data_IF_398764893916
#
_entry.id   IF_398764893916
#
_cell.length_a   1.000
_cell.length_b   1.000
_cell.length_c   1.000
_cell.angle_alpha   90.00
_cell.angle_beta   90.00
_cell.angle_gamma   90.00
#
_symmetry.space_group_name_H-M   'P 1'
#
loop_
_entity.id
_entity.type
_entity.pdbx_description
1 polymer ?
#
# COMPACT_ATOMS: atom_id res chain seq x y z
N UNK A 1 25.97 5.05 -22.00
CA UNK A 1 25.09 4.34 -20.58
C UNK A 1 25.58 4.27 -19.92
N UNK A 2 25.63 4.56 -18.32
CA UNK A 2 26.54 4.21 -17.62
C UNK A 2 25.80 3.31 -16.50
N UNK A 3 27.03 2.39 -16.10
CA UNK A 3 26.44 1.30 -15.34
C UNK A 3 26.80 1.49 -14.12
N UNK A 4 25.59 1.80 -13.57
CA UNK A 4 25.42 2.16 -11.74
C UNK A 4 25.53 1.17 -10.91
N UNK A 5 26.81 1.04 -9.98
CA UNK A 5 26.57 0.31 -9.02
C UNK A 5 26.39 0.64 -7.56
N UNK A 6 25.50 -0.01 -6.64
CA UNK A 6 24.66 0.53 -5.64
C UNK A 6 25.82 0.66 -4.31
N UNK A 7 27.18 0.71 -4.91
CA UNK A 7 27.83 1.08 -3.69
C UNK A 7 28.79 2.26 -4.26
N UNK A 8 28.08 2.94 -5.38
CA UNK A 8 28.76 3.81 -5.85
C UNK A 8 28.30 5.46 -4.65
N UNK A 9 28.99 6.07 -4.95
CA UNK A 9 28.43 7.56 -3.97
C UNK A 9 27.63 8.31 -4.96
N UNK A 10 27.92 8.81 -6.02
CA UNK A 10 27.68 9.53 -7.18
C UNK A 10 25.65 8.87 -7.25
N UNK A 11 25.75 7.09 -7.58
CA UNK A 11 24.86 6.90 -7.99
C UNK A 11 23.40 6.82 -6.02
N UNK A 12 24.06 6.30 -4.99
CA UNK A 12 23.70 6.37 -3.76
C UNK A 12 23.02 7.75 -3.19
N UNK A 13 23.99 8.76 -3.21
CA UNK A 13 23.80 10.38 -2.69
C UNK A 13 23.44 11.10 -3.75
N UNK A 14 23.75 11.09 -5.07
CA UNK A 14 23.40 12.26 -6.00
C UNK A 14 22.08 11.57 -6.77
N UNK A 15 21.72 10.14 -7.19
CA UNK A 15 20.26 9.75 -7.50
C UNK A 15 19.49 9.25 -6.61
N UNK A 16 19.81 8.38 -5.97
CA UNK A 16 18.66 7.53 -4.72
C UNK A 16 18.58 8.43 -3.60
N UNK A 17 19.01 9.16 -3.44
CA UNK A 17 18.54 10.00 -2.32
C UNK A 17 17.39 10.95 -2.36
N UNK A 18 17.96 12.00 -3.64
CA UNK A 18 17.51 12.81 -3.96
C UNK A 18 16.00 12.35 -4.92
N UNK A 19 15.64 10.81 -5.34
CA UNK A 19 14.27 10.44 -5.47
C UNK A 19 13.94 10.00 -4.51
N UNK A 20 14.49 9.31 -3.30
CA UNK A 20 13.59 9.31 -2.27
C UNK A 20 13.20 10.59 -1.65
N UNK A 21 13.91 11.47 -1.76
CA UNK A 21 13.14 13.07 -0.94
C UNK A 21 11.61 13.32 -1.98
N UNK A 22 12.39 13.16 -3.29
CA UNK A 22 11.12 13.54 -4.11
C UNK A 22 9.76 12.81 -4.18
N UNK A 23 10.04 11.64 -4.08
CA UNK A 23 8.85 10.76 -3.89
C UNK A 23 8.28 10.96 -2.41
N UNK A 24 9.16 11.69 -1.45
CA UNK A 24 8.11 11.85 0.02
C UNK A 24 7.55 13.37 0.05
N UNK A 25 7.77 13.88 -1.43
CA UNK A 25 7.57 15.16 -1.28
C UNK A 25 5.96 15.35 -2.32
N UNK A 26 6.03 14.59 -2.84
CA UNK A 26 4.73 14.62 -3.74
C UNK A 26 3.78 13.56 -2.84
N UNK A 27 4.23 12.84 -2.28
CA UNK A 27 3.09 11.72 -1.23
C UNK A 27 2.35 12.60 0.04
N UNK A 28 3.34 13.89 0.23
CA UNK A 28 3.25 14.60 1.92
C UNK A 28 3.14 16.05 1.89
N UNK A 29 2.56 16.87 2.27
CA UNK A 29 3.00 18.24 3.42
C UNK A 29 3.94 17.90 4.08
N UNK A 30 4.20 17.16 4.78
CA UNK A 30 4.95 17.12 5.48
C UNK A 30 6.29 16.03 5.66
N UNK A 31 7.35 16.04 4.64
CA UNK A 31 8.26 15.71 3.97
C UNK A 31 9.11 14.96 5.48
N UNK A 32 9.42 16.39 6.07
CA UNK A 32 10.18 15.65 7.39
C UNK A 32 9.28 14.64 8.48
N UNK A 33 8.61 14.32 8.67
CA UNK A 33 7.49 12.95 9.03
C UNK A 33 7.83 11.53 8.39
N UNK A 34 7.98 11.95 7.13
CA UNK A 34 8.43 10.86 6.48
C UNK A 34 9.30 10.06 5.81
N UNK A 35 9.64 8.77 5.04
CA UNK A 35 10.76 8.37 3.86
C UNK A 35 9.87 7.36 3.23
N UNK A 36 10.11 7.49 2.03
CA UNK A 36 10.44 6.60 1.28
C UNK A 36 10.86 5.24 1.19
N UNK A 37 10.79 4.11 1.34
CA UNK A 37 11.57 3.14 0.60
C UNK A 37 11.14 2.13 -1.02
N UNK A 38 12.27 1.94 -1.00
CA UNK A 38 12.78 1.74 -2.45
C UNK A 38 12.72 -0.23 -2.09
N UNK A 39 11.58 -0.73 -3.22
CA UNK A 39 11.71 -1.98 -3.48
C UNK A 39 12.13 -2.38 -4.75
N UNK A 40 13.04 -3.19 -4.44
CA UNK A 40 12.94 -4.16 -6.05
C UNK A 40 11.91 -5.32 -6.21
N UNK A 41 11.32 -5.15 -6.93
CA UNK A 41 10.28 -6.32 -7.09
C UNK A 41 8.97 -5.51 -8.13
N UNK A 42 7.85 -6.29 -8.28
CA UNK A 42 6.85 -5.92 -9.28
C UNK A 42 6.05 -4.93 -8.31
N UNK A 43 5.01 -4.11 -8.40
CA UNK A 43 3.79 -3.83 -7.57
C UNK A 43 3.20 -4.66 -6.18
N UNK A 44 3.22 -5.97 -7.15
CA UNK A 44 2.34 -6.63 -5.99
C UNK A 44 3.13 -7.16 -5.13
N UNK A 45 4.62 -7.03 -4.98
CA UNK A 45 6.13 -7.03 -4.04
C UNK A 45 5.49 -6.07 -3.36
N UNK A 46 5.45 -4.69 -3.60
CA UNK A 46 5.31 -3.80 -3.13
C UNK A 46 4.16 -4.08 -2.15
N UNK A 47 2.47 -4.20 -2.50
CA UNK A 47 1.17 -4.59 -1.77
C UNK A 47 1.78 -5.55 -0.51
N UNK A 48 1.95 -6.74 -1.02
CA UNK A 48 2.41 -7.79 -0.24
C UNK A 48 3.25 -7.17 1.28
N UNK A 49 4.78 -6.47 0.66
CA UNK A 49 5.31 -5.77 1.67
C UNK A 49 4.89 -4.54 2.36
N UNK A 50 3.83 -3.97 2.16
CA UNK A 50 2.85 -2.46 2.79
C UNK A 50 1.62 -3.58 3.98
N UNK A 51 1.19 -4.46 3.15
CA UNK A 51 0.27 -5.41 4.23
C UNK A 51 0.88 -6.23 4.78
N UNK A 52 2.68 -6.60 4.70
CA UNK A 52 2.74 -7.50 5.95
C UNK A 52 3.76 -6.34 6.55
N UNK A 53 4.38 -5.76 6.45
CA UNK A 53 5.03 -4.76 7.96
C UNK A 53 3.38 -3.52 8.74
N UNK A 54 2.71 -3.31 7.79
CA UNK A 54 1.70 -2.27 8.87
C UNK A 54 0.29 -3.16 9.56
N UNK A 55 -0.14 -4.22 8.65
CA UNK A 55 -1.16 -5.32 9.79
C UNK A 55 -0.52 -6.07 10.49
N UNK A 56 -0.80 -6.35 12.00
CA UNK A 56 -0.31 -6.75 13.02
C UNK A 56 -1.71 -7.68 13.63
N UNK A 57 -1.39 -8.68 14.14
CA UNK A 57 -2.41 -9.62 14.43
C UNK A 57 -3.29 -8.87 15.63
N UNK A 58 -3.00 -7.55 15.99
CA UNK A 58 -4.31 -6.75 16.83
C UNK A 58 -5.04 -6.05 15.92
N UNK A 59 -4.90 -6.07 14.75
CA UNK A 59 -5.50 -4.95 13.26
C UNK A 59 -6.65 -5.32 12.72
N UNK A 60 -7.65 -4.78 12.12
CA UNK A 60 -8.19 -5.52 11.05
C UNK A 60 -8.47 -4.89 9.92
N UNK A 61 -7.96 -5.25 8.66
CA UNK A 61 -7.97 -4.66 7.60
C UNK A 61 -9.39 -4.92 6.81
N UNK A 62 -9.69 -3.93 6.49
CA UNK A 62 -10.66 -3.74 5.27
C UNK A 62 -10.67 -3.57 3.68
N UNK A 63 -10.63 -4.97 2.77
CA UNK A 63 -10.30 -4.26 1.52
C UNK A 63 -11.31 -4.11 0.76
N UNK A 64 -11.21 -2.98 -0.19
CA UNK A 64 -12.31 -2.47 -0.88
C UNK A 64 -11.85 -3.30 -2.36
N UNK A 65 -12.17 -4.31 -3.04
CA UNK A 65 -12.24 -4.94 -3.97
C UNK A 65 -13.04 -4.55 -4.98
N UNK A 66 -12.60 -3.77 -6.36
CA UNK A 66 -13.58 -3.74 -7.36
C UNK A 66 -12.34 -4.49 -9.15
N UNK A 67 -11.84 -5.42 -8.92
CA UNK A 67 -11.77 -7.02 -9.43
C UNK A 67 -9.93 -7.14 -9.27
N UNK A 68 -9.47 -8.00 -10.24
CA UNK A 68 -8.10 -8.87 -9.82
C UNK A 68 -7.01 -8.35 -8.60
N UNK A 69 -7.05 -6.68 -8.49
CA UNK A 69 -6.09 -6.33 -8.09
C UNK A 69 -5.95 -6.27 -6.05
N UNK A 70 -7.53 -5.84 -6.56
CA UNK A 70 -8.20 -5.91 -4.69
C UNK A 70 -8.39 -7.60 -4.28
N UNK A 71 -8.47 -8.31 -5.09
CA UNK A 71 -9.08 -9.88 -4.84
C UNK A 71 -7.23 -10.43 -5.17
N UNK A 72 -6.37 -9.90 -5.61
CA UNK A 72 -5.05 -10.58 -5.05
C UNK A 72 -4.63 -9.79 -3.43
N UNK A 73 -4.96 -8.46 -3.00
CA UNK A 73 -4.97 -7.97 -1.50
C UNK A 73 -5.23 -9.33 -0.85
N UNK A 74 -6.98 -9.58 -0.53
CA UNK A 74 -7.15 -10.53 -0.42
C UNK A 74 -6.40 -11.98 0.15
N UNK A 75 -6.03 -12.38 -1.45
CA UNK A 75 -5.18 -13.64 -1.19
C UNK A 75 -4.22 -13.47 -0.38
N UNK A 76 -3.39 -12.05 -0.17
CA UNK A 76 -2.17 -11.83 0.67
C UNK A 76 -2.61 -11.97 1.85
N UNK A 77 -3.67 -11.26 2.23
CA UNK A 77 -4.00 -11.00 3.56
C UNK A 77 -4.59 -12.84 3.77
N UNK A 78 -5.42 -13.32 3.34
CA UNK A 78 -5.47 -14.82 3.58
C UNK A 78 -3.68 -15.89 4.20
N UNK A 79 -3.16 -15.14 2.89
CA UNK A 79 -1.94 -15.98 2.87
C UNK A 79 -1.29 -15.75 4.71
N UNK A 80 -1.27 -14.29 4.80
CA UNK A 80 -0.37 -13.99 6.25
C UNK A 80 -1.09 -14.31 7.11
N UNK A 81 -2.51 -15.13 7.07
CA UNK A 81 -3.06 -14.52 7.83
C UNK A 81 -3.90 -13.73 8.63
N UNK A 82 -3.85 -12.66 8.13
CA UNK A 82 -4.52 -10.98 8.81
C UNK A 82 -5.59 -11.10 8.83
N UNK A 83 -6.61 -10.81 10.29
CA UNK A 83 -7.87 -10.51 10.07
C UNK A 83 -8.12 -9.16 9.29
N UNK A 84 -9.25 -9.81 8.44
CA UNK A 84 -9.90 -8.68 6.91
C UNK A 84 -11.16 -9.11 6.73
N UNK A 85 -11.62 -8.25 6.37
CA UNK A 85 -13.11 -8.21 5.45
C UNK A 85 -12.92 -7.53 4.16
N UNK A 86 -14.12 -8.30 3.12
CA UNK A 86 -13.72 -7.73 2.09
C UNK A 86 -14.99 -7.05 1.26
N UNK A 87 -15.16 -6.07 0.64
CA UNK A 87 -16.09 -5.66 -0.18
C UNK A 87 -15.79 -5.62 -1.55
N UNK A 88 -16.65 -6.40 -1.89
CA UNK A 88 -16.27 -6.57 -3.85
C UNK A 88 -17.63 -5.42 -3.92
N UNK A 89 -16.88 -4.72 -5.24
CA UNK A 89 -17.69 -4.08 -6.02
C UNK A 89 -17.50 -4.72 -7.28
N UNK A 90 -18.16 -4.45 -8.54
CA UNK A 90 -18.49 -4.60 -10.20
C UNK A 90 -17.06 -3.92 -10.61
N UNK A 91 -16.19 -4.41 -11.63
CA UNK A 91 -14.73 -4.27 -12.28
C UNK A 91 -15.09 -2.48 -13.18
N UNK A 92 -16.45 -2.19 -12.96
CA UNK A 92 -16.78 -1.38 -14.47
C UNK A 92 -17.53 -0.19 -12.67
N UNK A 93 -17.27 -0.30 -11.97
CA UNK A 93 -17.90 0.20 -10.68
C UNK A 93 -17.05 0.98 -9.77
N UNK A 94 -16.97 2.68 -9.51
CA UNK A 94 -16.02 3.00 -8.44
C UNK A 94 -16.14 2.26 -7.05
N UNK A 95 -15.60 1.98 -6.39
CA UNK A 95 -15.94 2.11 -4.79
C UNK A 95 -16.71 2.54 -4.51
N UNK A 96 -17.89 2.91 -3.87
CA UNK A 96 -18.84 3.73 -3.33
C UNK A 96 -18.35 3.95 -1.65
N UNK A 97 -18.24 5.59 -1.67
CA UNK A 97 -17.72 6.30 -0.26
C UNK A 97 -18.72 5.97 0.68
N UNK A 98 -19.86 6.55 0.47
CA UNK A 98 -20.99 6.17 1.27
C UNK A 98 -21.26 4.32 1.41
N UNK A 99 -21.19 3.57 0.72
CA UNK A 99 -21.20 2.03 0.88
C UNK A 99 -19.77 1.79 2.29
N UNK A 100 -18.84 2.25 2.19
CA UNK A 100 -17.49 2.07 2.74
C UNK A 100 -17.84 3.01 4.21
N UNK A 101 -18.12 4.21 4.57
CA UNK A 101 -18.31 5.03 5.36
C UNK A 101 -20.15 4.25 6.11
N UNK A 102 -20.70 4.00 5.86
CA UNK A 102 -21.89 3.12 6.54
C UNK A 102 -20.98 2.14 7.18
N UNK A 103 -20.68 0.96 6.17
CA UNK A 103 -19.83 -0.26 6.98
C UNK A 103 -18.54 0.40 8.22
N UNK A 104 -17.62 0.95 7.58
CA UNK A 104 -16.73 1.33 8.81
C UNK A 104 -17.41 1.90 10.57
N UNK A 105 -18.82 2.53 10.05
CA UNK A 105 -19.73 3.09 11.02
C UNK A 105 -19.82 2.45 11.77
N UNK A 106 -20.20 0.91 11.37
CA UNK A 106 -20.63 -0.18 11.26
C UNK A 106 -19.69 -1.55 12.58
N UNK A 107 -18.35 -1.62 11.87
CA UNK A 107 -17.54 -2.05 11.74
C UNK A 107 -16.75 -1.29 12.88
N UNK A 108 -16.47 -0.61 13.93
CA UNK A 108 -15.26 0.08 14.84
C UNK A 108 -14.15 -1.09 15.19
N UNK A 109 -14.08 -2.06 15.08
CA UNK A 109 -12.78 -2.64 15.15
C UNK A 109 -11.83 -2.62 13.71
N UNK A 110 -12.59 -2.56 12.42
CA UNK A 110 -11.54 -1.88 11.65
C UNK A 110 -10.64 -1.19 11.84
N UNK A 111 -9.16 -1.25 11.61
CA UNK A 111 -7.92 -0.27 11.93
C UNK A 111 -7.20 0.66 10.54
N UNK A 112 -7.40 -0.61 9.48
CA UNK A 112 -6.88 0.08 7.81
C UNK A 112 -8.16 -0.35 6.91
N UNK A 113 -7.58 0.28 6.02
CA UNK A 113 -8.60 0.02 4.87
C UNK A 113 -7.72 0.25 3.81
N UNK A 114 -7.79 -0.87 2.61
CA UNK A 114 -7.16 -0.99 1.64
C UNK A 114 -7.81 -0.95 0.20
N UNK A 115 -7.37 -0.29 -0.78
CA UNK A 115 -8.40 -0.24 -2.24
C UNK A 115 -7.46 0.11 -3.33
N UNK A 116 -7.54 -0.23 -4.45
CA UNK A 116 -6.73 0.18 -5.80
C UNK A 116 -7.57 1.03 -6.41
N UNK A 117 -6.49 2.37 -6.99
CA UNK A 117 -7.02 3.55 -6.66
C UNK A 117 -6.84 3.88 -8.79
#
# INVERSE_FOLDING_TARGET
MTDWCTWDEDYNLGIVQELRKDLVNIATKKPEEYTSILLQGSGTYCVEAVLGATITPKDKLLICSNGAYGDRMGNIAEYYHLDYDMLAFEETEQVSVEYVDDYLSNNSDITHVAFVH
#
